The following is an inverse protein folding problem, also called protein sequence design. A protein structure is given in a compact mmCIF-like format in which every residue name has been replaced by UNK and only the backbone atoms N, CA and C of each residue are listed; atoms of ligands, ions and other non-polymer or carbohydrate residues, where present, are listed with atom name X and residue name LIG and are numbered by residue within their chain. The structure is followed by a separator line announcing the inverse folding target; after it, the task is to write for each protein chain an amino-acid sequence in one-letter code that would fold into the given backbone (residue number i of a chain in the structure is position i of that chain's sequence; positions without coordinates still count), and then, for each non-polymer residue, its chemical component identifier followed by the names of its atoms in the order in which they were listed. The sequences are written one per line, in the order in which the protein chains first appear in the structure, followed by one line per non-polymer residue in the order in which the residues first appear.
data_IF_439457956200
#
_entry.id   IF_439457956200
#
_cell.length_a   1.000
_cell.length_b   1.000
_cell.length_c   1.000
_cell.angle_alpha   90.00
_cell.angle_beta   90.00
_cell.angle_gamma   90.00
#
_symmetry.space_group_name_H-M   'P 1'
#
loop_
_entity.id
_entity.type
_entity.pdbx_description
1 polymer ?
#
# COMPACT_ATOMS: atom_id res chain seq x y z
N UNK A 1 15.90 -16.21 29.14
CA UNK A 1 16.06 -15.27 28.05
C UNK A 1 17.59 -14.38 27.90
N UNK A 2 17.51 -15.03 26.31
CA UNK A 2 18.60 -14.47 25.49
C UNK A 2 19.08 -12.85 25.94
N UNK A 3 19.80 -12.41 26.56
CA UNK A 3 20.38 -10.73 27.03
C UNK A 3 20.56 -10.28 25.22
N UNK A 4 19.37 -9.84 24.47
CA UNK A 4 19.29 -9.06 23.40
C UNK A 4 19.97 -7.56 23.16
N UNK A 5 21.03 -7.15 22.67
CA UNK A 5 21.20 -5.76 22.46
C UNK A 5 20.13 -5.38 22.20
N UNK A 6 20.28 -3.58 22.35
CA UNK A 6 18.92 -2.79 22.81
C UNK A 6 18.87 -2.43 20.99
N UNK A 7 19.65 -2.45 19.95
CA UNK A 7 19.20 -2.29 18.59
C UNK A 7 18.39 -3.30 18.18
N UNK A 8 18.83 -4.52 18.31
CA UNK A 8 18.29 -5.33 17.81
C UNK A 8 17.19 -5.77 18.01
N UNK A 9 16.55 -5.52 19.61
CA UNK A 9 15.54 -5.38 20.18
C UNK A 9 14.58 -4.78 19.67
N UNK A 10 15.21 -3.69 19.50
CA UNK A 10 14.34 -2.35 18.81
C UNK A 10 13.69 -3.00 17.32
N UNK A 11 14.47 -3.41 16.52
CA UNK A 11 14.35 -3.50 15.59
C UNK A 11 13.17 -5.00 15.59
N UNK A 12 13.51 -6.05 15.87
CA UNK A 12 12.81 -7.31 16.13
C UNK A 12 11.19 -6.96 16.36
N UNK A 13 11.20 -6.02 17.25
CA UNK A 13 9.93 -5.70 17.83
C UNK A 13 8.99 -4.71 16.98
N UNK A 14 9.70 -4.10 15.80
CA UNK A 14 9.03 -3.55 14.62
C UNK A 14 8.34 -4.40 13.85
N UNK A 15 9.36 -5.13 13.65
CA UNK A 15 8.35 -6.49 13.09
C UNK A 15 7.23 -7.16 13.34
N UNK A 16 7.60 -8.01 14.96
CA UNK A 16 6.85 -8.91 15.83
C UNK A 16 5.44 -7.99 15.67
N UNK A 17 5.45 -6.63 15.99
CA UNK A 17 3.99 -5.62 16.22
C UNK A 17 3.44 -5.84 15.26
N UNK A 18 4.24 -5.50 13.80
CA UNK A 18 3.17 -6.04 12.33
C UNK A 18 2.80 -7.48 12.05
N UNK A 19 3.60 -8.33 12.49
CA UNK A 19 2.61 -9.79 12.49
C UNK A 19 1.51 -9.78 13.61
N UNK A 20 1.37 -9.48 14.66
CA UNK A 20 0.30 -9.51 15.31
C UNK A 20 -0.72 -8.60 15.12
N UNK A 21 -0.65 -7.65 14.06
CA UNK A 21 -1.59 -6.88 13.10
C UNK A 21 -2.43 -7.88 12.20
N UNK A 22 -2.18 -8.75 12.09
CA UNK A 22 -2.68 -9.74 10.74
C UNK A 22 -2.12 -9.73 9.10
N UNK A 23 -0.73 -9.16 9.36
CA UNK A 23 -0.53 -9.16 8.18
C UNK A 23 0.74 -10.39 8.04
N UNK A 24 0.64 -11.32 7.17
CA UNK A 24 1.54 -12.47 6.62
C UNK A 24 3.04 -12.05 6.73
N UNK A 25 3.64 -11.56 7.62
CA UNK A 25 4.50 -10.67 7.34
C UNK A 25 6.16 -11.34 8.00
N UNK A 26 7.02 -11.62 7.23
CA UNK A 26 8.39 -12.03 7.79
C UNK A 26 8.81 -11.44 8.85
N UNK A 27 9.38 -12.25 9.92
CA UNK A 27 9.72 -11.50 11.07
C UNK A 27 10.86 -12.20 10.87
N UNK A 28 12.04 -10.99 10.82
CA UNK A 28 13.76 -11.38 10.77
C UNK A 28 13.86 -12.02 12.48
N UNK A 29 14.48 -13.16 12.96
CA UNK A 29 15.10 -13.25 13.86
C UNK A 29 16.09 -12.85 14.22
N UNK A 30 16.83 -12.57 16.00
CA UNK A 30 17.38 -11.79 16.65
C UNK A 30 18.59 -12.26 15.91
N UNK A 31 19.12 -13.39 15.04
CA UNK A 31 20.62 -13.68 14.86
C UNK A 31 20.55 -12.75 13.25
N UNK A 32 19.59 -13.05 12.76
CA UNK A 32 19.84 -12.49 11.41
C UNK A 32 19.88 -10.97 11.46
N UNK A 33 19.38 -10.02 12.59
CA UNK A 33 19.19 -8.79 12.70
C UNK A 33 20.56 -8.44 13.17
N UNK A 34 21.25 -9.66 14.00
CA UNK A 34 22.65 -9.51 14.58
C UNK A 34 23.79 -8.87 13.60
N UNK A 35 23.06 -10.31 12.59
CA UNK A 35 24.63 -10.69 11.44
C UNK A 35 24.68 -9.33 10.56
N UNK A 36 23.17 -8.75 10.39
CA UNK A 36 23.48 -7.61 9.49
C UNK A 36 23.81 -6.29 10.02
N UNK A 37 23.48 -6.04 11.55
CA UNK A 37 24.43 -4.85 12.35
C UNK A 37 25.55 -4.64 11.86
N UNK A 38 26.23 -6.39 12.75
CA UNK A 38 27.57 -6.21 12.02
C UNK A 38 28.32 -5.92 10.73
N UNK A 39 27.45 -6.77 9.88
CA UNK A 39 27.60 -6.08 8.67
C UNK A 39 28.08 -5.28 8.03
N UNK A 40 27.45 -4.28 8.22
CA UNK A 40 27.02 -2.87 8.30
C UNK A 40 27.85 -1.89 9.44
N UNK A 41 28.84 -2.61 10.42
CA UNK A 41 29.27 -1.81 11.44
C UNK A 41 28.27 -0.93 12.27
N UNK A 42 27.16 -1.34 12.17
CA UNK A 42 25.83 -0.60 12.95
C UNK A 42 26.54 -1.11 14.83
N UNK A 43 25.91 -0.35 15.66
CA UNK A 43 26.09 -0.24 16.75
C UNK A 43 24.79 -1.08 17.64
N UNK A 44 25.41 -2.36 17.71
CA UNK A 44 24.74 -3.65 18.18
C UNK A 44 23.57 -2.83 19.30
N UNK A 45 23.88 -2.11 20.06
CA UNK A 45 23.26 -1.46 21.42
C UNK A 45 22.63 -0.02 21.11
N UNK A 46 23.80 0.66 20.59
CA UNK A 46 23.03 2.54 20.35
C UNK A 46 23.28 2.09 18.84
N UNK A 47 21.84 1.88 18.39
CA UNK A 47 21.58 2.43 16.84
C UNK A 47 21.03 3.64 16.66
N UNK A 48 21.48 4.22 15.83
CA UNK A 48 21.16 5.71 15.09
C UNK A 48 19.27 6.02 14.58
N UNK A 49 18.57 6.28 14.45
CA UNK A 49 17.17 6.55 13.79
C UNK A 49 17.93 6.30 12.03
N UNK A 50 18.80 6.50 11.99
CA UNK A 50 19.20 6.41 10.48
C UNK A 50 19.90 4.92 10.16
N UNK A 51 20.42 4.47 11.21
CA UNK A 51 20.58 3.20 11.09
C UNK A 51 19.52 1.95 11.40
N UNK A 52 18.51 2.37 12.02
CA UNK A 52 17.33 1.74 12.30
C UNK A 52 16.87 2.23 11.19
N UNK A 53 16.35 2.58 10.11
CA UNK A 53 15.44 2.80 9.29
C UNK A 53 16.25 1.92 7.92
N UNK A 54 17.17 2.44 7.75
CA UNK A 54 17.95 1.37 6.90
C UNK A 54 17.88 -0.16 7.02
N UNK A 55 18.32 -0.32 8.65
CA UNK A 55 17.67 -1.82 8.74
C UNK A 55 16.18 -2.59 8.79
N UNK A 56 15.60 -1.48 9.46
CA UNK A 56 14.16 -1.95 9.20
C UNK A 56 13.73 -1.83 7.57
N UNK A 57 14.35 -1.41 6.24
CA UNK A 57 14.01 -1.24 4.92
C UNK A 57 14.70 -2.66 4.16
N UNK A 58 15.92 -3.04 4.52
CA UNK A 58 16.90 -4.33 4.56
C UNK A 58 15.79 -5.25 4.76
N UNK A 59 15.29 -5.52 6.03
CA UNK A 59 14.71 -6.36 6.05
C UNK A 59 12.75 -6.09 5.65
N UNK A 60 12.20 -5.12 5.43
CA UNK A 60 11.71 -5.50 4.71
C UNK A 60 11.47 -5.27 2.95
N UNK A 61 12.34 -5.13 2.67
CA UNK A 61 12.75 -5.27 1.19
C UNK A 61 12.88 -6.92 0.91
N UNK A 62 13.06 -8.00 1.92
CA UNK A 62 12.50 -9.17 1.55
C UNK A 62 11.38 -10.09 1.97
N UNK A 63 10.23 -8.41 1.28
CA UNK A 63 8.74 -8.50 1.53
C UNK A 63 8.34 -8.72 -0.07
N UNK A 64 9.47 -9.89 -0.83
CA UNK A 64 8.51 -10.30 -2.11
C UNK A 64 8.26 -11.47 -1.70
N UNK A 65 6.99 -12.48 -1.74
CA UNK A 65 5.95 -13.31 -1.78
C UNK A 65 5.13 -13.42 -0.95
N UNK A 66 3.54 -13.61 -1.35
CA UNK A 66 3.28 -14.32 -2.28
C UNK A 66 2.11 -14.18 -2.93
N UNK A 67 1.13 -14.62 -3.87
CA UNK A 67 0.32 -14.81 -4.75
C UNK A 67 -0.29 -16.54 -3.99
N UNK A 68 -1.09 -16.54 -3.56
CA UNK A 68 -1.94 -18.16 -3.07
C UNK A 68 -2.05 -18.68 -4.52
N UNK A 69 -1.60 -19.56 -4.37
CA UNK A 69 -2.33 -20.72 -5.44
C UNK A 69 -3.24 -20.67 -6.45
N UNK A 70 -3.44 -20.04 -7.25
CA UNK A 70 -4.31 -20.70 -8.09
C UNK A 70 -4.12 -21.27 -9.29
N UNK A 71 -3.94 -22.67 -9.66
CA UNK A 71 -4.11 -23.14 -10.65
C UNK A 71 -4.43 -22.67 -12.51
N UNK A 72 -3.25 -22.82 -13.28
CA UNK A 72 -2.98 -22.51 -14.72
C UNK A 72 -2.13 -23.16 -14.93
N UNK A 73 -2.00 -24.33 -15.28
CA UNK A 73 -0.88 -25.18 -15.94
C UNK A 73 -0.68 -24.98 -17.17
N UNK A 74 0.23 -24.76 -17.84
CA UNK A 74 0.70 -24.98 -19.26
C UNK A 74 2.42 -25.83 -19.15
N UNK A 75 2.81 -26.57 -18.92
CA UNK A 75 4.18 -27.16 -19.15
C UNK A 75 4.34 -26.08 -20.85
N UNK A 76 5.84 -25.82 -20.79
CA UNK A 76 6.59 -25.56 -21.42
C UNK A 76 8.15 -26.18 -21.22
N UNK A 77 8.30 -27.75 -21.00
CA UNK A 77 9.28 -28.32 -21.70
C UNK A 77 10.28 -27.40 -22.28
N UNK A 78 11.24 -27.26 -22.13
CA UNK A 78 12.38 -26.87 -23.24
C UNK A 78 13.85 -27.15 -22.18
N UNK A 79 13.72 -28.47 -21.89
CA UNK A 79 15.23 -29.00 -21.39
C UNK A 79 16.20 -29.06 -22.87
N UNK A 80 16.80 -27.88 -23.07
CA UNK A 80 18.06 -27.76 -24.07
C UNK A 80 19.16 -27.28 -23.96
N UNK A 81 20.22 -28.47 -23.00
CA UNK A 81 21.79 -28.64 -22.97
C UNK A 81 22.47 -28.43 -23.76
N UNK A 82 22.12 -26.62 -23.47
CA UNK A 82 23.59 -25.80 -24.39
C UNK A 82 24.69 -25.48 -23.53
N UNK A 83 25.84 -25.84 -23.27
CA UNK A 83 27.27 -25.58 -22.92
C UNK A 83 27.51 -24.66 -22.45
N UNK A 84 28.40 -24.70 -21.78
CA UNK A 84 29.28 -23.28 -21.19
C UNK A 84 29.91 -22.70 -22.14
N UNK A 85 29.76 -22.50 -23.81
CA UNK A 85 30.93 -22.35 -24.65
C UNK A 85 30.91 -20.81 -25.28
N UNK A 86 32.08 -20.19 -24.56
CA UNK A 86 32.67 -19.01 -25.53
C UNK A 86 31.53 -17.84 -25.46
N UNK A 87 31.66 -17.18 -24.22
CA UNK A 87 31.35 -15.88 -24.48
C UNK A 87 31.85 -15.22 -25.63
N UNK A 88 31.80 -14.89 -26.76
CA UNK A 88 32.54 -14.23 -27.88
C UNK A 88 31.95 -12.92 -27.77
N UNK A 89 31.94 -12.01 -27.25
CA UNK A 89 32.36 -10.12 -27.15
C UNK A 89 31.67 -9.58 -28.44
N UNK A 90 30.11 -9.69 -28.40
CA UNK A 90 29.26 -9.51 -29.07
C UNK A 90 28.02 -9.20 -28.55
N UNK A 91 27.24 -7.73 -28.70
CA UNK A 91 25.75 -7.39 -27.88
C UNK A 91 24.92 -8.31 -28.03
N UNK A 92 24.32 -8.87 -26.62
CA UNK A 92 22.91 -9.97 -26.59
C UNK A 92 21.73 -9.49 -27.55
N UNK A 93 21.41 -10.37 -28.37
CA UNK A 93 20.03 -10.36 -28.59
C UNK A 93 18.72 -9.48 -28.05
N UNK A 94 17.89 -9.69 -27.99
CA UNK A 94 16.97 -9.14 -27.68
C UNK A 94 16.14 -10.21 -26.91
N UNK A 95 15.98 -11.29 -27.41
CA UNK A 95 15.56 -12.58 -26.96
C UNK A 95 16.82 -12.75 -26.10
N UNK A 96 17.93 -12.77 -25.91
CA UNK A 96 18.60 -12.89 -24.64
C UNK A 96 18.64 -12.55 -23.46
N UNK A 97 18.63 -11.05 -23.64
CA UNK A 97 17.55 -9.59 -22.59
C UNK A 97 16.57 -10.45 -22.00
N UNK A 98 15.74 -10.69 -22.87
CA UNK A 98 14.46 -11.42 -22.21
C UNK A 98 14.74 -12.01 -21.06
N UNK A 99 15.39 -13.62 -21.73
CA UNK A 99 15.66 -14.42 -21.15
C UNK A 99 16.27 -14.32 -19.39
N UNK A 100 17.69 -13.49 -19.76
CA UNK A 100 17.58 -12.74 -18.50
C UNK A 100 17.24 -12.44 -18.11
N UNK A 101 16.32 -11.39 -18.18
CA UNK A 101 15.39 -10.65 -17.21
C UNK A 101 14.53 -11.77 -16.50
N UNK A 102 13.91 -12.43 -17.38
CA UNK A 102 12.51 -13.46 -17.16
C UNK A 102 13.30 -14.55 -16.25
N UNK A 103 14.83 -15.05 -16.41
CA UNK A 103 15.44 -16.15 -15.37
C UNK A 103 15.77 -15.50 -14.04
N UNK A 104 16.20 -14.50 -14.15
CA UNK A 104 16.60 -13.34 -12.59
C UNK A 104 15.15 -13.02 -12.04
N UNK A 105 14.28 -12.56 -13.32
CA UNK A 105 12.74 -12.05 -12.34
C UNK A 105 12.57 -13.24 -11.44
N UNK A 106 12.14 -14.88 -11.90
CA UNK A 106 11.96 -15.87 -11.52
C UNK A 106 12.91 -15.92 -10.35
N UNK A 107 13.95 -15.82 -10.33
CA UNK A 107 14.97 -16.06 -8.96
C UNK A 107 14.68 -15.64 -7.96
N UNK A 108 14.27 -13.85 -8.29
CA UNK A 108 13.96 -12.85 -7.07
C UNK A 108 12.12 -12.90 -6.74
N UNK A 109 11.61 -14.21 -6.66
CA UNK A 109 10.12 -14.44 -7.10
C UNK A 109 9.52 -13.14 -7.67
N UNK A 110 10.09 -12.56 -8.68
CA UNK A 110 9.21 -11.49 -9.42
C UNK A 110 8.31 -11.96 -10.69
N UNK A 111 6.98 -11.52 -10.70
CA UNK A 111 6.15 -11.98 -11.18
C UNK A 111 6.18 -10.60 -12.46
N UNK A 112 6.41 -10.45 -13.64
CA UNK A 112 6.63 -9.88 -14.39
C UNK A 112 5.78 -9.91 -15.59
N UNK A 113 5.01 -8.81 -16.16
CA UNK A 113 4.35 -9.35 -17.89
C UNK A 113 5.15 -9.06 -18.72
N UNK A 114 4.57 -9.43 -20.13
CA UNK A 114 5.34 -9.40 -21.15
C UNK A 114 6.40 -8.42 -21.19
N UNK A 115 5.47 -7.05 -21.15
CA UNK A 115 5.82 -5.66 -21.31
C UNK A 115 6.62 -4.97 -20.29
N UNK A 116 6.19 -5.44 -19.26
CA UNK A 116 7.55 -5.51 -18.20
C UNK A 116 8.66 -5.52 -18.70
N UNK A 117 9.19 -7.35 -19.13
CA UNK A 117 10.25 -8.43 -19.36
C UNK A 117 10.49 -6.72 -20.38
N UNK A 118 9.87 -6.53 -21.51
CA UNK A 118 10.43 -5.85 -22.55
C UNK A 118 11.27 -4.40 -22.04
N UNK A 119 10.33 -3.77 -21.19
CA UNK A 119 10.36 -2.47 -20.34
C UNK A 119 11.95 -2.49 -19.57
N UNK A 120 12.27 -3.64 -18.92
CA UNK A 120 13.70 -3.58 -17.86
C UNK A 120 14.75 -4.19 -18.84
N UNK A 121 14.79 -4.99 -19.86
CA UNK A 121 15.12 -5.52 -20.93
C UNK A 121 16.18 -5.01 -22.00
N UNK A 122 15.39 -3.57 -22.24
CA UNK A 122 15.61 -2.38 -22.86
C UNK A 122 16.79 -1.53 -22.28
N UNK A 123 16.69 -1.77 -20.86
CA UNK A 123 17.71 -1.03 -20.24
C UNK A 123 18.83 -1.24 -19.57
N UNK A 124 19.34 -2.23 -19.91
CA UNK A 124 20.40 -3.37 -19.77
C UNK A 124 21.39 -2.62 -21.11
N UNK A 125 22.16 -2.19 -20.56
CA UNK A 125 23.29 -1.67 -21.15
C UNK A 125 24.76 -2.55 -21.18
N UNK A 126 24.38 -3.23 -22.85
CA UNK A 126 25.64 -3.78 -22.96
C UNK A 126 26.78 -3.44 -24.08
N UNK A 127 27.95 -3.22 -23.02
CA UNK A 127 28.71 -2.50 -23.71
C UNK A 127 30.35 -3.86 -24.23
N UNK A 128 31.30 -3.49 -25.21
CA UNK A 128 32.10 -4.50 -25.83
C UNK A 128 32.71 -4.97 -24.16
N UNK A 129 32.72 -6.38 -23.81
CA UNK A 129 33.56 -6.50 -22.70
C UNK A 129 32.99 -6.46 -21.70
N UNK A 130 31.84 -6.39 -21.58
CA UNK A 130 30.88 -7.04 -20.38
C UNK A 130 30.98 -8.37 -20.02
N UNK A 131 30.90 -8.49 -18.63
CA UNK A 131 30.88 -9.97 -18.82
C UNK A 131 29.32 -10.39 -18.19
N UNK A 132 29.30 -11.41 -18.20
CA UNK A 132 27.71 -12.04 -17.65
C UNK A 132 27.56 -11.79 -16.45
N UNK A 133 28.10 -11.48 -15.41
CA UNK A 133 28.51 -11.28 -14.05
C UNK A 133 27.62 -10.37 -13.75
N UNK A 134 28.47 -9.00 -14.70
CA UNK A 134 28.14 -7.41 -14.49
C UNK A 134 26.58 -7.73 -15.22
N UNK A 135 26.08 -8.40 -16.10
CA UNK A 135 25.12 -8.18 -16.67
C UNK A 135 23.40 -8.77 -15.68
N UNK A 136 24.29 -9.60 -15.07
CA UNK A 136 23.10 -10.39 -14.20
C UNK A 136 23.11 -9.09 -12.85
N UNK A 137 24.15 -8.87 -12.78
CA UNK A 137 24.02 -7.44 -11.04
C UNK A 137 23.56 -6.63 -12.13
N UNK A 138 23.67 -5.71 -13.25
CA UNK A 138 22.77 -4.79 -13.91
C UNK A 138 21.18 -4.92 -13.81
N UNK A 139 20.79 -6.34 -14.20
CA UNK A 139 19.75 -7.09 -14.65
C UNK A 139 18.94 -6.67 -12.90
N UNK A 140 19.37 -7.67 -12.02
CA UNK A 140 18.78 -7.12 -10.48
C UNK A 140 18.97 -6.07 -10.25
N UNK A 141 19.79 -5.20 -10.45
CA UNK A 141 19.55 -3.63 -9.75
C UNK A 141 18.56 -2.88 -10.84
N UNK A 142 18.39 -3.68 -11.70
CA UNK A 142 17.25 -3.09 -13.02
C UNK A 142 15.91 -3.13 -12.12
N UNK A 143 15.52 -4.48 -11.86
CA UNK A 143 14.41 -5.38 -11.47
C UNK A 143 14.09 -4.78 -10.35
N UNK A 144 15.01 -4.67 -9.39
CA UNK A 144 14.92 -3.31 -7.73
C UNK A 144 14.68 -2.38 -8.19
N UNK A 145 14.90 -1.56 -8.96
CA UNK A 145 14.17 -0.08 -9.21
C UNK A 145 12.84 -0.26 -10.00
N UNK A 146 12.93 -1.32 -10.70
CA UNK A 146 11.22 -1.47 -11.09
C UNK A 146 10.71 -1.69 -10.19
N UNK A 147 10.69 -2.61 -8.89
CA UNK A 147 9.71 -2.93 -8.28
C UNK A 147 9.05 -1.58 -7.32
N UNK A 148 10.53 -0.99 -6.97
CA UNK A 148 10.58 0.40 -6.44
C UNK A 148 9.58 1.40 -7.17
N UNK A 149 9.33 0.98 -8.45
CA UNK A 149 8.75 2.29 -8.94
C UNK A 149 7.08 2.09 -8.78
N UNK A 150 7.09 0.84 -9.48
CA UNK A 150 5.81 -0.24 -9.00
C UNK A 150 5.03 0.42 -7.83
N UNK A 151 5.76 0.05 -6.59
CA UNK A 151 5.44 0.17 -5.36
C UNK A 151 5.03 2.10 -5.04
N UNK A 152 5.91 2.84 -5.59
CA UNK A 152 5.69 4.10 -5.59
C UNK A 152 4.31 4.20 -6.62
N UNK A 153 4.14 3.55 -7.29
CA UNK A 153 2.73 3.77 -8.46
C UNK A 153 1.63 3.31 -7.79
N UNK A 154 1.79 2.39 -6.53
CA UNK A 154 0.59 1.58 -6.19
C UNK A 154 0.35 2.53 -4.81
N UNK A 155 1.48 3.21 -4.00
CA UNK A 155 1.10 4.06 -2.95
C UNK A 155 0.42 5.26 -3.55
N UNK A 156 0.81 6.10 -5.02
CA UNK A 156 0.17 6.93 -5.14
C UNK A 156 -1.08 6.73 -5.30
N UNK A 157 -1.69 5.76 -5.97
CA UNK A 157 -3.19 5.55 -6.59
C UNK A 157 -3.85 4.94 -5.35
N UNK A 158 -3.74 4.50 -4.06
CA UNK A 158 -4.08 4.35 -2.86
C UNK A 158 -4.63 5.19 -2.57
N UNK A 159 -3.40 6.44 -2.37
CA UNK A 159 -3.67 7.66 -1.65
C UNK A 159 -4.79 8.84 -2.47
N UNK A 160 -4.61 8.73 -3.78
CA UNK A 160 -5.42 9.44 -4.48
C UNK A 160 -6.78 8.58 -4.58
N UNK A 161 -7.23 7.41 -3.71
CA UNK A 161 -7.83 6.36 -3.72
C UNK A 161 -8.54 7.13 -2.37
N UNK A 162 -8.01 7.24 -1.55
CA UNK A 162 -8.24 7.63 -0.29
C UNK A 162 -8.58 8.87 -0.22
N UNK A 163 -7.98 9.97 -1.19
CA UNK A 163 -8.48 11.57 -1.18
C UNK A 163 -9.97 11.21 -1.48
N UNK A 164 -10.48 10.75 -3.12
CA UNK A 164 -11.52 10.58 -3.13
C UNK A 164 -12.60 9.89 -2.45
N UNK A 165 -12.63 8.91 -1.55
CA UNK A 165 -13.26 8.36 -0.92
C UNK A 165 -13.63 9.69 0.56
N UNK A 166 -12.52 9.95 0.87
CA UNK A 166 -12.53 10.97 2.27
C UNK A 166 -13.28 12.23 1.59
N UNK A 167 -13.14 12.60 -0.09
CA UNK A 167 -13.95 13.92 0.07
C UNK A 167 -15.62 13.48 -0.38
N UNK A 168 -16.23 12.33 -0.49
CA UNK A 168 -17.04 11.55 -1.00
C UNK A 168 -17.85 12.08 0.33
N UNK A 169 -16.93 11.00 1.44
CA UNK A 169 -18.03 11.03 2.87
C UNK A 169 -18.00 12.77 3.19
N UNK A 170 -17.51 13.71 3.07
CA UNK A 170 -17.24 14.72 3.36
C UNK A 170 -18.39 15.58 2.76
N UNK A 171 -18.67 15.46 1.63
CA UNK A 171 -19.83 16.20 0.77
C UNK A 171 -20.90 15.35 1.17
N UNK A 172 -20.80 14.18 1.49
CA UNK A 172 -22.27 13.73 1.70
C UNK A 172 -22.90 13.98 3.19
N UNK A 173 -21.91 13.98 4.10
CA UNK A 173 -21.79 14.50 5.28
C UNK A 173 -22.84 15.72 5.75
N UNK A 174 -21.65 17.23 4.87
CA UNK A 174 -22.25 18.27 4.50
C UNK A 174 -23.36 18.37 3.93
N UNK A 175 -24.20 17.60 3.17
CA UNK A 175 -25.11 17.74 2.64
C UNK A 175 -25.88 17.43 3.40
N UNK A 176 -26.00 15.98 3.99
CA UNK A 176 -26.60 15.80 5.09
C UNK A 176 -27.12 16.63 6.03
N UNK A 177 -26.39 17.20 6.31
CA UNK A 177 -26.14 18.08 7.73
C UNK A 177 -27.18 19.71 7.27
N UNK A 178 -26.71 19.93 5.94
CA UNK A 178 -27.27 20.72 5.42
C UNK A 178 -29.11 20.52 5.17
N UNK A 179 -29.43 19.28 4.50
CA UNK A 179 -30.70 18.94 4.43
C UNK A 179 -31.38 18.61 6.26
N UNK A 180 -30.58 18.00 7.08
CA UNK A 180 -31.21 17.81 8.67
C UNK A 180 -31.45 19.34 9.26
N UNK A 181 -30.54 20.11 8.68
CA UNK A 181 -30.37 21.77 9.45
C UNK A 181 -31.89 22.29 8.83
N UNK A 182 -31.85 22.24 7.54
CA UNK A 182 -33.16 22.67 6.62
C UNK A 182 -35.02 22.16 7.27
N UNK A 183 -34.68 20.70 7.59
CA UNK A 183 -35.76 19.84 8.29
C UNK A 183 -35.95 20.95 9.23
N UNK A 184 -35.36 20.62 10.48
CA UNK A 184 -35.33 21.52 11.80
C UNK A 184 -35.86 23.00 11.52
N UNK A 185 -35.25 23.95 10.39
CA UNK A 185 -35.94 25.04 10.16
C UNK A 185 -37.15 24.87 9.91
N UNK A 186 -37.99 23.96 8.96
CA UNK A 186 -38.61 23.92 8.41
C UNK A 186 -39.97 23.28 9.45
N UNK A 187 -39.61 22.42 10.50
CA UNK A 187 -40.40 21.68 11.71
C UNK A 187 -40.63 22.99 12.49
N UNK A 188 -39.47 23.95 12.71
CA UNK A 188 -39.75 24.76 14.28
C UNK A 188 -40.89 25.93 13.39
N UNK A 189 -40.65 26.43 12.23
CA UNK A 189 -41.93 26.90 11.38
C UNK A 189 -43.24 26.15 11.46
N UNK A 190 -43.48 24.75 11.36
CA UNK A 190 -45.10 23.91 11.37
C UNK A 190 -45.62 24.38 12.85
N UNK A 191 -44.26 23.89 13.60
CA UNK A 191 -44.78 24.20 15.10
C UNK A 191 -45.61 25.61 15.22
N UNK A 192 -44.46 26.84 15.35
CA UNK A 192 -45.35 28.25 15.42
C UNK A 192 -46.47 28.09 14.57
N UNK A 193 -46.62 27.88 13.55
CA UNK A 193 -47.85 27.88 12.92
C UNK A 193 -49.23 27.05 13.65
N UNK A 194 -48.63 25.38 13.68
CA UNK A 194 -49.64 24.80 14.71
C UNK A 194 -49.59 25.76 16.10
N UNK A 195 -49.09 26.60 16.59
CA UNK A 195 -49.24 27.20 17.73
C UNK A 195 -50.36 28.01 17.86
N UNK A 196 -49.94 29.06 16.93
CA UNK A 196 -50.81 29.96 15.96
C UNK A 196 -52.38 29.63 15.70
N UNK A 197 -52.20 28.52 15.03
CA UNK A 197 -53.51 27.85 14.33
C UNK A 197 -54.45 27.61 15.78
N UNK A 198 -53.83 26.79 16.49
CA UNK A 198 -54.56 26.04 17.83
C UNK A 198 -55.08 27.51 18.84
N UNK A 199 -54.21 28.62 18.93
CA UNK A 199 -55.05 29.84 20.18
C UNK A 199 -55.57 30.13 19.11
N UNK A 200 -55.21 30.73 17.57
CA UNK A 200 -57.17 30.81 16.85
C UNK A 200 -57.99 29.96 17.09
N UNK A 201 -58.03 28.70 16.57
CA UNK A 201 -59.14 27.89 17.35
C UNK A 201 -59.85 28.12 18.61
N UNK A 202 -59.02 28.30 19.45
CA UNK A 202 -59.57 28.22 20.92
C UNK A 202 -59.77 29.80 21.06
N UNK A 203 -59.26 30.84 20.69
CA UNK A 203 -60.19 32.23 20.72
C UNK A 203 -61.46 32.54 19.93
N UNK A 204 -61.45 31.40 18.66
CA UNK A 204 -62.78 31.18 17.95
C UNK A 204 -63.86 30.48 19.03
N UNK A 205 -63.30 29.63 19.51
CA UNK A 205 -64.10 28.61 20.48
C UNK A 205 -65.01 29.93 21.36
N UNK A 206 -64.42 30.17 22.09
CA UNK A 206 -64.38 30.84 23.86
C UNK A 206 -65.27 32.25 23.09
N UNK A 207 -65.00 33.13 22.18
CA UNK A 207 -65.69 34.07 21.15
C UNK A 207 -67.27 33.54 21.23
N UNK A 208 -67.37 32.16 20.57
CA UNK A 208 -68.64 31.96 20.11
C UNK A 208 -68.97 31.26 21.47
N UNK A 209 -69.00 30.69 22.70
CA UNK A 209 -69.25 30.73 23.57
C UNK A 209 -69.37 32.02 24.78
N UNK A 210 -69.13 32.95 24.47
CA UNK A 210 -69.49 34.31 24.78
C UNK A 210 -70.80 34.76 24.75
N UNK A 211 -71.66 34.16 25.46
CA UNK A 211 -73.19 35.03 24.94
C UNK A 211 -73.33 36.55 25.33
N UNK A 212 -73.63 37.16 24.23
CA UNK A 212 -74.03 38.63 24.46
C UNK A 212 -75.72 38.89 25.49
N UNK A 213 -75.27 38.80 26.85
CA UNK A 213 -76.25 38.89 27.71
C UNK A 213 -76.34 38.70 29.04
N UNK A 214 -75.22 38.33 29.67
CA UNK A 214 -75.03 38.18 31.33
C UNK A 214 -74.43 40.02 31.78
N UNK A 215 -75.30 40.91 31.50
CA UNK A 215 -75.29 42.26 32.89
C UNK A 215 -76.15 41.35 33.97
N UNK A 216 -75.40 40.89 35.11
CA UNK A 216 -76.05 40.82 36.23
C UNK A 216 -75.58 41.74 37.38
#
# INVERSE_FOLDING_TARGET
MANLPSGVRRVYNHFYKRKATGGNSYTPTPSEIKDYLESQGFGSDNMTEEQFNQTINHFSSCELSFPQAEQSAELINQTGDARVDDFSSGTLTKQERHSIVSSKASQMNIQLSADDIDYVADRIDIQVGTTLDEILHQTESLLCKYADYKQQEGIQKIDAMFGRVYNHVQSNNEDTSQHISRGLQQFGRDIEQSEKDFKSSISNALSRLNIPGVSA
#
